data_IF_447094811600
#
_entry.id   IF_447094811600
#
_cell.length_a   1.000
_cell.length_b   1.000
_cell.length_c   1.000
_cell.angle_alpha   90.00
_cell.angle_beta   90.00
_cell.angle_gamma   90.00
#
_symmetry.space_group_name_H-M   'P 1'
#
loop_
_entity.id
_entity.type
_entity.pdbx_description
1 polymer ?
#
# COMPACT_ATOMS: atom_id res chain seq x y z
N UNK A 1 19.12 -4.61 -4.61
CA UNK A 1 19.18 -3.98 -3.65
C UNK A 1 19.05 -4.64 -2.23
N UNK A 2 20.16 -4.70 -1.31
CA UNK A 2 19.88 -5.20 -0.32
C UNK A 2 19.99 -3.89 0.97
N UNK A 3 18.64 -4.35 1.70
CA UNK A 3 18.31 -3.42 2.89
C UNK A 3 19.01 -3.82 3.89
N UNK A 4 20.30 -2.55 4.48
CA UNK A 4 21.19 -3.09 5.31
C UNK A 4 20.78 -2.15 6.79
N UNK A 5 19.72 -1.18 6.68
CA UNK A 5 19.40 -0.50 7.89
C UNK A 5 17.76 -0.08 7.44
N UNK A 6 16.89 -0.20 8.42
CA UNK A 6 15.67 0.74 8.72
C UNK A 6 15.51 1.23 9.72
N UNK A 7 15.22 2.83 9.38
CA UNK A 7 14.49 3.60 11.22
C UNK A 7 13.12 4.14 10.93
N UNK A 8 12.47 3.86 11.78
CA UNK A 8 11.47 4.62 12.00
C UNK A 8 11.70 5.92 12.01
N UNK A 9 11.14 7.09 11.02
CA UNK A 9 11.61 8.41 10.93
C UNK A 9 10.62 8.96 12.08
N UNK A 10 9.31 9.42 10.97
CA UNK A 10 7.98 10.44 11.85
C UNK A 10 6.97 9.30 11.69
N UNK A 11 5.69 9.72 12.22
CA UNK A 11 4.20 9.75 12.05
C UNK A 11 3.63 11.44 11.72
N UNK A 12 3.27 10.89 10.12
CA UNK A 12 2.34 12.41 10.15
C UNK A 12 0.94 12.61 9.60
N UNK A 13 0.16 13.30 10.21
CA UNK A 13 -1.36 13.37 10.11
C UNK A 13 -1.23 14.11 8.92
N UNK A 14 -0.31 14.66 7.94
CA UNK A 14 -0.70 15.66 6.91
C UNK A 14 0.92 15.38 6.20
N UNK A 15 0.39 15.48 4.79
CA UNK A 15 1.85 15.34 4.08
C UNK A 15 2.53 16.63 3.96
N UNK A 16 2.45 17.79 4.14
CA UNK A 16 3.38 18.86 4.76
C UNK A 16 4.08 19.09 6.18
N UNK A 17 3.31 17.46 6.97
CA UNK A 17 3.87 17.28 8.33
C UNK A 17 5.22 16.08 7.95
N UNK A 18 5.33 15.56 6.70
CA UNK A 18 6.09 14.46 5.74
C UNK A 18 7.40 15.34 6.28
N UNK A 19 8.46 14.21 6.19
CA UNK A 19 10.19 14.65 6.10
C UNK A 19 10.54 15.87 5.19
N UNK A 20 11.13 17.26 5.14
CA UNK A 20 11.44 17.48 4.27
C UNK A 20 12.84 17.41 3.94
N UNK A 21 13.03 16.12 3.02
CA UNK A 21 14.35 15.99 2.04
C UNK A 21 14.39 15.27 0.76
N UNK A 22 15.61 15.49 0.04
CA UNK A 22 15.36 14.96 -1.29
C UNK A 22 15.50 13.86 -1.57
N UNK A 23 15.37 12.39 -0.56
CA UNK A 23 14.91 10.90 -1.25
C UNK A 23 13.45 10.73 -1.49
N UNK A 24 13.72 9.80 -1.97
CA UNK A 24 12.49 9.29 -2.91
C UNK A 24 11.64 8.50 -1.94
N UNK A 25 10.59 8.60 -2.13
CA UNK A 25 9.69 7.67 -1.36
C UNK A 25 8.94 6.86 -2.47
N UNK A 26 8.34 5.39 -1.92
CA UNK A 26 8.01 4.68 -2.16
C UNK A 26 6.94 3.82 -1.23
N UNK A 27 5.49 3.99 -1.37
CA UNK A 27 4.61 4.43 -0.70
C UNK A 27 4.05 2.65 -1.07
N UNK A 28 3.50 2.26 0.38
CA UNK A 28 2.67 0.96 0.56
C UNK A 28 1.37 1.01 1.56
N UNK A 29 -0.12 1.08 0.19
CA UNK A 29 -1.52 1.07 0.56
C UNK A 29 -2.28 -0.32 0.31
N UNK A 30 -3.15 -0.05 0.92
CA UNK A 30 -4.21 -1.56 0.70
C UNK A 30 -5.29 -1.32 1.45
N UNK A 31 -5.68 -2.57 1.34
CA UNK A 31 -7.32 -3.00 3.18
C UNK A 31 -6.69 -3.08 3.74
N UNK A 32 -7.38 -2.75 5.07
CA UNK A 32 -7.01 -3.55 6.73
C UNK A 32 -6.41 -5.09 6.60
N UNK A 33 -5.95 -4.92 7.36
CA UNK A 33 -5.48 -6.66 7.15
C UNK A 33 -4.53 -7.53 5.82
N UNK A 34 -4.69 -6.47 4.97
CA UNK A 34 -3.85 -6.97 3.57
C UNK A 34 -2.70 -7.93 3.82
N UNK A 35 -2.00 -7.48 4.69
CA UNK A 35 -0.69 -7.66 4.81
C UNK A 35 0.78 -6.52 5.05
N UNK A 36 0.11 -5.53 4.98
CA UNK A 36 1.17 -4.81 4.72
C UNK A 36 2.14 -3.86 5.85
N UNK A 37 1.68 -3.84 7.16
CA UNK A 37 3.03 -4.09 8.15
C UNK A 37 3.80 -5.40 8.24
N UNK A 38 3.04 -6.38 7.83
CA UNK A 38 4.14 -7.70 8.11
C UNK A 38 4.95 -7.76 6.67
N UNK A 39 4.69 -7.18 5.63
CA UNK A 39 5.21 -7.29 4.42
C UNK A 39 6.55 -6.17 4.11
N UNK A 40 6.45 -4.96 5.34
CA UNK A 40 7.06 -3.63 5.64
C UNK A 40 8.00 -4.10 6.59
N UNK A 41 7.96 -5.29 7.22
CA UNK A 41 8.38 -6.12 8.66
C UNK A 41 9.70 -6.89 8.21
N UNK A 42 8.90 -7.82 6.89
CA UNK A 42 9.85 -8.88 6.16
C UNK A 42 10.72 -8.36 5.60
N UNK A 43 10.18 -7.05 4.65
CA UNK A 43 10.98 -6.25 3.59
C UNK A 43 12.30 -5.67 4.29
N UNK A 44 12.48 -5.52 5.41
CA UNK A 44 13.42 -4.30 6.61
C UNK A 44 14.11 -5.32 7.42
N UNK A 45 13.87 -6.95 7.39
CA UNK A 45 14.21 -7.76 8.70
C UNK A 45 14.19 -7.27 9.79
N UNK A 46 13.00 -6.28 9.99
CA UNK A 46 12.96 -6.17 11.48
C UNK A 46 11.44 -6.62 12.17
N UNK A 47 11.10 -6.99 13.42
CA UNK A 47 9.81 -7.72 13.80
C UNK A 47 8.89 -6.62 13.91
N UNK A 48 9.01 -5.72 14.40
CA UNK A 48 8.49 -4.76 15.01
C UNK A 48 8.67 -2.66 14.64
N UNK A 49 9.22 -2.83 13.15
CA UNK A 49 9.20 -1.62 12.57
C UNK A 49 8.25 -1.22 12.28
N UNK A 50 6.84 -1.75 11.26
CA UNK A 50 5.72 -1.21 11.32
C UNK A 50 4.69 -1.99 12.26
N UNK A 51 3.85 -1.31 13.26
CA UNK A 51 2.79 -1.56 14.32
C UNK A 51 2.12 -2.55 13.39
N UNK A 52 2.08 -4.04 13.61
CA UNK A 52 1.06 -5.12 12.88
C UNK A 52 0.07 -5.12 14.07
N UNK A 53 -1.76 -5.30 13.65
CA UNK A 53 -2.42 -5.21 14.62
C UNK A 53 -3.47 -6.15 13.61
N UNK A 54 -4.00 -7.08 14.21
CA UNK A 54 -5.29 -7.71 14.03
C UNK A 54 -6.61 -6.67 14.06
N UNK A 55 -6.33 -5.61 14.65
CA UNK A 55 -7.63 -4.79 14.90
C UNK A 55 -7.32 -3.70 13.53
N UNK A 56 -8.44 -3.75 12.63
CA UNK A 56 -8.72 -2.78 11.80
C UNK A 56 -8.49 -1.38 11.70
N UNK A 57 -7.87 -0.15 11.12
CA UNK A 57 -7.82 0.93 11.47
C UNK A 57 -6.58 1.53 11.90
N UNK A 58 -5.86 0.74 12.34
CA UNK A 58 -4.59 1.11 13.27
C UNK A 58 -3.72 2.27 12.54
N UNK A 59 -3.04 2.15 11.82
CA UNK A 59 -2.47 2.69 10.37
C UNK A 59 -3.68 3.97 9.86
N UNK A 60 -3.26 5.09 11.01
CA UNK A 60 -4.08 6.38 10.68
C UNK A 60 -2.97 7.60 10.34
N UNK A 61 -1.85 7.50 10.17
CA UNK A 61 -0.65 8.63 10.13
C UNK A 61 -0.02 7.96 8.92
N UNK A 62 0.59 8.61 8.21
CA UNK A 62 1.55 8.57 6.77
C UNK A 62 3.09 8.15 8.02
N UNK A 63 3.44 7.10 7.65
CA UNK A 63 4.21 6.57 8.37
C UNK A 63 5.79 6.61 7.88
N UNK A 64 6.73 7.35 7.63
CA UNK A 64 7.72 7.26 7.25
C UNK A 64 9.11 6.63 8.08
N UNK A 65 9.51 5.60 6.91
CA UNK A 65 10.92 4.42 7.77
C UNK A 65 12.30 5.22 6.45
N UNK A 66 13.23 5.61 7.26
CA UNK A 66 14.60 6.16 6.20
C UNK A 66 15.25 4.17 6.13
N UNK A 67 15.70 4.09 5.21
CA UNK A 67 15.74 2.93 4.69
C UNK A 67 17.47 3.04 3.69
N UNK A 68 18.58 2.63 4.94
CA UNK A 68 19.86 2.43 3.94
C UNK A 68 20.52 4.26 4.44
N UNK A 69 19.71 4.74 4.71
CA UNK A 69 19.85 6.62 4.94
C UNK A 69 20.02 7.08 3.50
N UNK A 70 19.24 6.86 2.75
CA UNK A 70 18.90 7.10 1.49
C UNK A 70 17.79 7.37 0.11
N UNK A 71 16.31 6.43 0.91
CA UNK A 71 15.51 6.39 0.84
C UNK A 71 14.12 6.40 1.61
N UNK A 72 13.16 6.48 1.42
CA UNK A 72 11.61 6.09 2.20
C UNK A 72 11.34 5.54 1.79
N UNK A 73 10.66 4.16 2.66
CA UNK A 73 9.71 3.27 2.55
C UNK A 73 8.33 4.48 3.58
N UNK A 74 7.51 4.18 3.19
CA UNK A 74 6.19 5.23 3.67
C UNK A 74 5.17 4.02 3.70
N UNK A 75 3.95 4.09 5.02
CA UNK A 75 3.71 3.66 5.37
C UNK A 75 2.39 4.21 5.71
N UNK A 76 1.30 4.15 4.33
CA UNK A 76 -0.07 5.22 4.49
C UNK A 76 -1.27 4.02 5.01
N UNK A 77 -1.71 5.14 5.43
CA UNK A 77 -3.51 4.53 5.75
C UNK A 77 -3.82 3.96 4.38
N UNK A 78 -4.59 3.05 5.44
CA UNK A 78 -5.43 2.18 4.11
C UNK A 78 -6.30 2.61 3.78
N UNK A 79 -6.93 2.06 2.77
CA UNK A 79 -8.38 2.44 2.22
C UNK A 79 -9.73 0.96 2.81
N UNK A 80 -10.97 0.91 2.70
CA UNK A 80 -12.06 0.55 2.99
C UNK A 80 -12.30 0.53 4.37
N UNK A 81 -11.93 1.03 5.32
CA UNK A 81 -12.13 1.21 6.59
C UNK A 81 -13.89 0.66 7.21
N UNK A 82 -14.36 -0.48 7.02
CA UNK A 82 -15.69 -0.81 6.74
C UNK A 82 -16.12 -0.72 8.68
N UNK A 83 -15.38 -0.81 10.17
CA UNK A 83 -15.61 -0.69 11.00
C UNK A 83 -14.95 1.07 11.73
N UNK A 84 -14.98 1.82 11.07
CA UNK A 84 -14.77 3.21 11.65
C UNK A 84 -15.64 3.82 11.26
N UNK A 85 -16.35 4.88 11.85
CA UNK A 85 -17.50 6.37 11.63
C UNK A 85 -17.00 6.96 9.93
N UNK A 86 -17.97 7.39 9.44
CA UNK A 86 -17.83 8.33 8.19
C UNK A 86 -17.13 9.07 8.04
N UNK A 87 -16.93 10.18 9.28
CA UNK A 87 -16.03 11.00 8.98
C UNK A 87 -14.42 10.99 9.45
N UNK A 88 -14.43 9.56 10.39
CA UNK A 88 -12.94 9.21 9.73
C UNK A 88 -12.68 8.56 8.75
N UNK A 89 -13.10 7.96 7.92
CA UNK A 89 -13.34 7.16 6.93
C UNK A 89 -12.88 8.33 5.77
N UNK A 90 -13.81 9.62 5.49
CA UNK A 90 -13.42 10.68 4.98
C UNK A 90 -12.16 11.71 5.09
N UNK A 91 -11.61 11.51 6.06
CA UNK A 91 -10.86 12.28 6.60
C UNK A 91 -9.46 11.58 6.48
N UNK A 92 -9.25 9.96 6.54
CA UNK A 92 -7.98 8.84 5.84
C UNK A 92 -8.22 9.04 4.17
N UNK A 93 -8.90 9.19 3.62
CA UNK A 93 -9.25 9.27 2.68
C UNK A 93 -8.87 10.62 1.78
N UNK A 94 -8.64 11.66 2.57
CA UNK A 94 -8.20 13.15 2.45
C UNK A 94 -6.61 13.13 2.53
N UNK A 95 -5.56 12.51 3.93
CA UNK A 95 -4.84 12.41 3.91
C UNK A 95 -4.01 11.45 3.06
N UNK A 96 -4.42 10.52 2.55
CA UNK A 96 -4.52 9.69 1.75
C UNK A 96 -3.87 10.35 -0.05
N UNK A 97 -4.96 10.76 -0.64
CA UNK A 97 -5.32 11.72 -1.43
C UNK A 97 -4.82 12.99 -1.79
N UNK A 98 -4.42 13.62 -0.27
CA UNK A 98 -3.73 14.54 -0.53
C UNK A 98 -2.10 14.45 -0.59
N UNK A 99 -1.69 13.32 0.13
CA UNK A 99 -0.38 12.44 -0.15
C UNK A 99 -0.08 12.24 -1.38
N UNK A 100 -0.37 11.15 -2.24
CA UNK A 100 -0.72 11.21 -3.49
C UNK A 100 -0.42 11.75 -4.62
N UNK A 101 -1.23 12.94 -4.50
CA UNK A 101 -1.22 13.45 -5.48
C UNK A 101 -0.48 15.06 -5.50
N UNK A 102 0.02 15.15 -4.36
CA UNK A 102 1.25 16.42 -3.99
C UNK A 102 2.17 16.23 -3.70
N UNK A 103 2.65 14.49 -2.90
CA UNK A 103 3.97 14.08 -2.46
C UNK A 103 5.21 14.27 -3.76
N UNK A 104 5.77 15.74 -3.54
CA UNK A 104 6.85 15.44 -4.90
C UNK A 104 7.76 14.61 -5.00
N UNK A 105 8.11 13.92 -3.88
CA UNK A 105 9.28 12.90 -3.85
C UNK A 105 8.53 11.16 -4.21
N UNK A 106 7.30 11.61 -4.27
CA UNK A 106 6.52 9.90 -4.17
C UNK A 106 7.32 9.89 -5.92
N UNK A 107 7.79 8.68 -5.91
CA UNK A 107 8.29 7.66 -7.00
C UNK A 107 7.11 6.07 -7.44
N UNK A 108 6.94 5.84 -6.29
CA UNK A 108 5.83 4.70 -6.89
C UNK A 108 5.19 3.97 -5.71
N UNK A 109 3.97 4.12 -5.84
CA UNK A 109 2.69 3.12 -4.64
C UNK A 109 2.78 1.70 -5.21
N UNK A 110 3.10 1.01 -3.84
CA UNK A 110 2.51 -0.41 -4.23
C UNK A 110 1.13 -0.52 -3.70
N UNK A 111 0.43 -1.03 -4.05
CA UNK A 111 -0.87 -1.48 -3.72
C UNK A 111 -0.96 -2.45 -3.82
N UNK A 112 -1.39 -3.10 -2.07
CA UNK A 112 -1.00 -4.51 -1.81
C UNK A 112 -2.90 -5.29 -1.56
N UNK A 113 -2.96 -5.96 -2.31
CA UNK A 113 -4.43 -6.91 -2.33
C UNK A 113 -4.22 -8.16 -1.61
N UNK A 114 -5.26 -8.82 -1.16
CA UNK A 114 -5.07 -10.26 -0.83
C UNK A 114 -5.32 -11.26 -1.56
N UNK A 115 -4.53 -12.19 -2.07
CA UNK A 115 -4.57 -13.27 -3.07
C UNK A 115 -5.51 -14.06 -2.87
N UNK A 116 -6.47 -14.05 -1.76
CA UNK A 116 -7.53 -15.40 -1.09
C UNK A 116 -8.31 -14.69 -1.96
N UNK A 117 -8.65 -13.32 -1.99
CA UNK A 117 -10.04 -12.53 -2.20
C UNK A 117 -9.77 -12.11 -3.74
N UNK A 118 -11.19 -12.16 -4.18
CA UNK A 118 -11.69 -11.47 -5.26
C UNK A 118 -11.29 -10.02 -5.29
N UNK A 119 -11.00 -9.18 -6.46
CA UNK A 119 -10.85 -7.81 -6.50
C UNK A 119 -12.18 -7.01 -6.48
N UNK A 120 -11.85 -6.70 -5.10
CA UNK A 120 -13.30 -5.87 -4.49
C UNK A 120 -13.68 -4.63 -4.86
N UNK A 121 -14.92 -4.12 -4.89
CA UNK A 121 -15.62 -2.78 -6.04
C UNK A 121 -14.45 -2.00 -5.39
N UNK A 122 -14.20 -1.68 -3.81
CA UNK A 122 -13.24 -0.42 -3.86
C UNK A 122 -11.74 -0.54 -3.68
N UNK A 123 -11.42 -1.92 -4.43
CA UNK A 123 -9.87 -1.95 -4.54
C UNK A 123 -9.89 -1.55 -6.16
N UNK A 124 -10.72 -1.69 -7.09
CA UNK A 124 -10.45 -1.41 -8.40
C UNK A 124 -11.17 -0.31 -8.34
N UNK A 125 -12.14 1.00 -7.92
CA UNK A 125 -12.24 1.99 -7.74
C UNK A 125 -10.87 2.52 -7.38
N UNK A 126 -9.80 2.67 -6.00
CA UNK A 126 -8.92 3.41 -6.21
C UNK A 126 -8.28 2.77 -7.18
N UNK A 127 -7.60 1.75 -7.57
CA UNK A 127 -6.73 1.20 -8.85
C UNK A 127 -7.41 2.30 -9.97
N UNK A 128 -8.50 2.25 -10.39
CA UNK A 128 -9.06 3.11 -12.08
C UNK A 128 -8.73 4.91 -10.82
N UNK A 129 -9.20 5.09 -9.83
CA UNK A 129 -8.31 6.50 -9.50
C UNK A 129 -7.18 6.82 -9.67
N UNK A 130 -6.01 5.64 -8.90
CA UNK A 130 -4.75 5.62 -9.44
C UNK A 130 -4.35 6.45 -10.93
N UNK A 131 -4.77 5.57 -12.00
CA UNK A 131 -4.85 5.50 -13.65
C UNK A 131 -5.20 6.84 -13.97
N UNK A 132 -6.27 7.39 -13.28
CA UNK A 132 -7.80 8.48 -14.14
C UNK A 132 -6.52 9.45 -13.13
N UNK A 133 -5.61 9.58 -12.41
CA UNK A 133 -4.48 10.71 -11.98
C UNK A 133 -3.55 10.51 -12.45
N UNK A 134 -3.19 9.73 -13.20
CA UNK A 134 -1.63 9.24 -13.89
C UNK A 134 -0.46 8.65 -12.66
N UNK A 135 -1.01 8.43 -11.82
CA UNK A 135 -0.02 8.14 -10.42
C UNK A 135 0.43 6.69 -10.39
N UNK A 136 1.63 6.79 -10.74
CA UNK A 136 2.21 5.39 -11.00
C UNK A 136 2.71 4.61 -9.52
N UNK A 137 2.01 3.27 -9.67
CA UNK A 137 2.00 2.44 -9.05
C UNK A 137 1.71 0.81 -9.77
N UNK A 138 2.65 -0.60 -9.02
CA UNK A 138 2.64 -1.64 -8.74
C UNK A 138 1.36 -2.12 -8.10
N UNK A 139 1.34 -3.74 -8.60
CA UNK A 139 0.06 -4.25 -7.64
C UNK A 139 1.07 -5.63 -6.55
N UNK A 140 0.68 -6.23 -5.50
CA UNK A 140 1.31 -6.98 -4.58
C UNK A 140 0.59 -7.75 -4.41
N UNK A 141 0.14 -9.11 -4.67
CA UNK A 141 -0.57 -9.55 -4.13
C UNK A 141 0.31 -10.44 -2.95
N UNK A 142 -1.01 -10.64 -1.80
CA UNK A 142 -0.21 -10.70 -0.42
C UNK A 142 -0.86 -11.87 0.01
N UNK A 143 -0.36 -12.59 0.92
CA UNK A 143 -0.82 -13.98 1.64
C UNK A 143 -0.37 -15.25 0.63
N UNK A 144 -0.13 -15.22 -0.18
CA UNK A 144 0.26 -16.19 -1.19
C UNK A 144 0.20 -17.70 -0.62
N UNK A 145 1.04 -18.09 0.69
CA UNK A 145 1.45 -19.10 1.21
C UNK A 145 -0.20 -19.91 2.26
N UNK A 146 -1.34 -18.94 1.64
CA UNK A 146 -2.84 -19.39 2.39
C UNK A 146 -3.04 -20.28 1.60
N UNK A 147 -3.23 -20.68 0.32
CA UNK A 147 -3.75 -20.74 -1.25
C UNK A 147 -2.92 -21.38 -1.53
N UNK A 148 -3.10 -22.35 -2.67
CA UNK A 148 -2.39 -23.47 -3.22
C UNK A 148 -2.43 -22.90 -4.54
N UNK A 149 -1.21 -23.47 -5.03
CA UNK A 149 -0.64 -22.88 -6.36
C UNK A 149 -1.60 -22.83 -7.30
N UNK A 150 -2.67 -23.45 -7.58
CA UNK A 150 -3.69 -23.48 -8.57
C UNK A 150 -4.83 -22.49 -8.33
N UNK A 151 -4.63 -21.89 -7.19
CA UNK A 151 -6.07 -21.45 -6.92
C UNK A 151 -5.17 -19.91 -6.80
N UNK A 152 -3.74 -19.65 -6.43
CA UNK A 152 -3.43 -18.61 -6.97
C UNK A 152 -3.72 -18.07 -8.41
N UNK A 153 -3.10 -18.71 -9.06
CA UNK A 153 -3.06 -18.48 -10.61
C UNK A 153 -4.55 -18.55 -11.16
N UNK A 154 -5.42 -19.13 -10.28
CA UNK A 154 -7.08 -18.86 -10.43
C UNK A 154 -7.38 -17.12 -10.18
N UNK A 155 -6.88 -16.86 -9.37
CA UNK A 155 -7.15 -15.56 -8.72
C UNK A 155 -6.60 -14.66 -9.39
N UNK A 156 -5.21 -14.70 -10.03
CA UNK A 156 -4.39 -13.69 -10.52
C UNK A 156 -5.09 -13.57 -12.09
N UNK A 157 -5.82 -14.72 -12.56
CA UNK A 157 -6.49 -14.24 -13.99
C UNK A 157 -7.83 -13.59 -13.77
N UNK A 158 -8.21 -14.02 -12.83
CA UNK A 158 -9.66 -13.55 -12.42
C UNK A 158 -9.08 -11.64 -12.06
N UNK A 159 -8.42 -11.44 -11.47
CA UNK A 159 -7.61 -10.00 -11.10
C UNK A 159 -7.77 -9.25 -12.33
N UNK A 160 -6.64 -9.91 -13.07
CA UNK A 160 -6.21 -9.38 -14.50
C UNK A 160 -7.47 -9.14 -15.31
N UNK A 161 -8.31 -9.76 -15.61
CA UNK A 161 -9.50 -9.97 -16.50
C UNK A 161 -10.10 -9.11 -15.45
N UNK A 162 -10.79 -8.93 -14.61
CA UNK A 162 -11.27 -7.42 -13.93
C UNK A 162 -10.78 -6.09 -14.13
N UNK A 163 -9.67 -6.08 -14.00
CA UNK A 163 -8.48 -5.05 -14.48
C UNK A 163 -8.39 -4.45 -16.16
N UNK A 164 -8.83 -5.55 -16.68
CA UNK A 164 -9.05 -5.23 -18.62
C UNK A 164 -9.76 -5.00 -18.80
N UNK A 165 -10.88 -5.36 -18.11
CA UNK A 165 -12.44 -4.40 -18.18
C UNK A 165 -12.16 -2.49 -18.45
N UNK A 166 -11.21 -1.85 -18.33
CA UNK A 166 -11.29 -0.46 -17.61
C UNK A 166 -9.58 -0.27 -18.21
N UNK A 167 -8.77 -1.44 -18.69
CA UNK A 167 -7.42 -0.70 -18.56
C UNK A 167 -6.56 -1.64 -20.12
N UNK A 168 -6.17 -0.75 -21.08
CA UNK A 168 -5.79 -1.23 -21.84
C UNK A 168 -4.25 -1.71 -21.61
N UNK A 169 -4.00 -1.48 -20.80
CA UNK A 169 -2.58 -2.22 -20.32
C UNK A 169 -2.30 -2.25 -18.59
N UNK A 170 -2.37 -3.63 -18.45
CA UNK A 170 -1.92 -3.69 -17.09
C UNK A 170 -1.01 -2.93 -16.21
N UNK A 171 -1.03 -2.78 -14.84
CA UNK A 171 -0.16 -2.23 -14.02
C UNK A 171 0.88 -3.80 -13.78
N UNK A 172 2.05 -3.64 -13.45
CA UNK A 172 2.97 -4.70 -13.36
C UNK A 172 2.22 -5.43 -11.52
N UNK A 173 2.56 -6.89 -11.81
CA UNK A 173 1.72 -7.19 -10.46
C UNK A 173 2.85 -8.37 -9.62
N UNK A 174 3.41 -8.24 -8.68
CA UNK A 174 3.82 -8.61 -8.21
C UNK A 174 3.21 -9.88 -7.09
N UNK A 175 3.84 -10.93 -6.68
CA UNK A 175 3.59 -11.74 -5.57
C UNK A 175 4.38 -11.79 -4.21
N UNK A 176 3.84 -11.79 -2.88
CA UNK A 176 4.53 -11.97 -2.04
C UNK A 176 3.70 -12.99 -1.10
N UNK A 177 4.81 -13.65 0.03
CA UNK A 177 4.13 -14.68 1.31
C UNK A 177 4.40 -13.19 3.04
#
# INVERSE_FOLDING_TARGET
MIIKSATFICSSADFKQCPNSTFFEFAFIGRSNVGKSTLINYLTNKKKLAKTSSTPGKTQLINHFSINDNWYLVDLPGYGYAKTSKKNREQLKHIVVDYLLNRKNLKLTFVLLDSRRELQKIDLEFINWMGINELPFYIILTKIDKISKTELNQNIVLIKDKLLEHWSKLPPIFISS
#
